data_IF_445920389027
#
_entry.id   IF_445920389027
#
_cell.length_a   1.000
_cell.length_b   1.000
_cell.length_c   1.000
_cell.angle_alpha   90.00
_cell.angle_beta   90.00
_cell.angle_gamma   90.00
#
_symmetry.space_group_name_H-M   'P 1'
#
loop_
_entity.id
_entity.type
_entity.pdbx_description
1 polymer ?
#
# COMPACT_ATOMS: atom_id res chain seq x y z
N UNK A 1 -25.24 -13.37 30.25
CA UNK A 1 -24.28 -12.34 30.12
C UNK A 1 -24.61 -11.27 29.00
N UNK A 2 -24.98 -10.13 29.28
CA UNK A 2 -25.37 -9.49 28.51
C UNK A 2 -24.51 -9.37 26.80
N UNK A 3 -23.94 -9.11 25.73
CA UNK A 3 -23.31 -8.48 25.38
C UNK A 3 -23.98 -6.68 25.65
N UNK A 4 -23.04 -5.90 25.96
CA UNK A 4 -22.67 -4.74 25.37
C UNK A 4 -22.20 -4.38 23.98
N UNK A 5 -22.89 -4.70 23.01
CA UNK A 5 -22.29 -4.00 22.17
C UNK A 5 -23.01 -2.54 22.29
N UNK A 6 -22.06 -1.49 21.85
CA UNK A 6 -22.24 -0.16 22.31
C UNK A 6 -22.81 0.08 21.00
N UNK A 7 -23.91 0.72 21.03
CA UNK A 7 -24.34 1.38 19.60
C UNK A 7 -23.78 2.04 18.78
N UNK A 8 -23.32 1.41 17.37
CA UNK A 8 -22.53 1.51 16.20
C UNK A 8 -23.76 2.82 15.35
N UNK A 9 -23.61 3.68 15.45
CA UNK A 9 -24.21 4.67 14.91
C UNK A 9 -23.62 5.18 13.09
N UNK A 10 -24.18 4.48 12.08
CA UNK A 10 -24.19 4.49 10.75
C UNK A 10 -23.96 6.51 10.11
N UNK A 11 -23.20 6.72 9.67
CA UNK A 11 -23.58 8.06 8.67
C UNK A 11 -22.87 8.08 7.20
N UNK A 12 -23.69 7.92 6.19
CA UNK A 12 -23.64 8.39 5.27
C UNK A 12 -23.36 10.00 5.11
N UNK A 13 -22.26 10.37 4.36
CA UNK A 13 -21.68 11.49 4.39
C UNK A 13 -23.28 12.22 3.69
N UNK A 14 -24.04 13.19 4.06
CA UNK A 14 -25.16 13.81 4.06
C UNK A 14 -24.78 15.07 3.54
N UNK A 15 -24.75 15.77 2.46
CA UNK A 15 -24.11 16.84 1.78
C UNK A 15 -25.47 17.93 2.36
N UNK A 16 -25.21 19.17 3.11
CA UNK A 16 -26.22 19.76 4.23
C UNK A 16 -27.17 19.59 5.17
N UNK A 17 -26.27 18.74 5.65
CA UNK A 17 -26.69 18.21 7.23
C UNK A 17 -26.27 18.00 8.15
N UNK A 18 -26.24 18.90 9.20
CA UNK A 18 -25.32 19.11 10.58
C UNK A 18 -25.95 17.83 11.15
N UNK A 19 -24.81 17.06 12.22
CA UNK A 19 -25.30 16.52 13.19
C UNK A 19 -24.92 16.75 14.30
N UNK A 20 -25.46 16.38 15.64
CA UNK A 20 -25.06 16.83 16.76
C UNK A 20 -25.22 15.71 18.18
N UNK A 21 -24.13 15.63 18.31
CA UNK A 21 -23.30 14.81 19.32
C UNK A 21 -23.51 15.17 20.73
N UNK A 22 -23.98 14.36 21.97
CA UNK A 22 -24.08 14.86 23.31
C UNK A 22 -22.46 15.49 23.33
N UNK A 23 -21.88 16.70 24.11
CA UNK A 23 -20.70 16.86 24.64
C UNK A 23 -20.02 15.76 25.25
N UNK A 24 -18.81 15.35 25.72
CA UNK A 24 -17.94 14.28 26.60
C UNK A 24 -18.24 12.65 26.25
N UNK A 25 -19.00 12.65 25.50
CA UNK A 25 -19.21 10.87 24.35
C UNK A 25 -17.77 11.14 23.77
N UNK A 26 -16.82 9.81 24.31
CA UNK A 26 -16.05 8.93 23.47
C UNK A 26 -16.66 8.69 22.04
N UNK A 27 -16.34 9.26 20.75
CA UNK A 27 -16.98 9.06 19.80
C UNK A 27 -15.28 8.20 18.95
N UNK A 28 -15.77 7.23 18.24
CA UNK A 28 -14.71 6.60 17.30
C UNK A 28 -15.47 6.44 16.07
N UNK A 29 -14.25 7.58 15.19
CA UNK A 29 -14.70 7.98 14.08
C UNK A 29 -13.67 7.50 12.89
N UNK A 30 -14.43 6.88 11.54
CA UNK A 30 -13.82 6.65 10.52
C UNK A 30 -14.67 6.69 9.02
N UNK A 31 -14.08 7.18 8.23
CA UNK A 31 -14.73 7.22 6.87
C UNK A 31 -13.78 7.01 5.64
N UNK A 32 -14.65 6.93 4.62
CA UNK A 32 -14.12 6.15 3.32
C UNK A 32 -14.62 6.71 2.12
N UNK A 33 -14.29 6.75 1.18
CA UNK A 33 -14.54 7.52 -0.35
C UNK A 33 -13.97 6.54 -1.32
N UNK A 34 -14.83 5.89 -2.77
CA UNK A 34 -16.66 6.83 -3.00
C UNK A 34 -17.09 5.54 -1.85
N UNK A 35 -17.90 6.79 -1.71
CA UNK A 35 -19.66 5.95 -0.82
C UNK A 35 -20.22 5.08 -1.45
N UNK A 36 -20.03 3.64 -1.00
CA UNK A 36 -20.47 2.16 -1.61
C UNK A 36 -22.37 2.42 -1.33
N UNK A 37 -22.98 2.97 -2.21
CA UNK A 37 -24.79 3.26 -1.24
C UNK A 37 -25.17 2.21 -1.25
N UNK A 38 -25.24 1.21 -2.14
CA UNK A 38 -25.38 -0.41 -1.93
C UNK A 38 -25.10 -1.27 -0.60
N UNK A 39 -24.44 -0.95 0.19
CA UNK A 39 -23.92 -1.42 1.41
C UNK A 39 -24.90 -1.36 2.54
N UNK A 40 -26.67 -1.61 2.82
CA UNK A 40 -27.47 -1.16 3.21
C UNK A 40 -27.38 -1.70 4.84
N UNK A 41 -26.17 -2.59 5.21
CA UNK A 41 -26.47 -3.34 5.97
C UNK A 41 -24.85 -3.58 6.74
N UNK A 42 -24.12 -2.95 6.05
CA UNK A 42 -22.55 -3.43 6.56
C UNK A 42 -21.80 -1.95 7.04
N UNK A 43 -22.04 -1.96 8.34
CA UNK A 43 -21.69 -0.49 9.61
C UNK A 43 -19.90 -0.56 9.71
N UNK A 44 -19.50 -1.69 9.52
CA UNK A 44 -18.16 -1.38 9.87
C UNK A 44 -16.82 -2.29 8.37
N UNK A 45 -17.47 -2.46 7.44
CA UNK A 45 -17.45 -3.22 6.54
C UNK A 45 -17.52 -2.75 5.13
N UNK A 46 -15.96 -2.30 4.22
CA UNK A 46 -16.62 -2.93 3.17
C UNK A 46 -16.36 -3.49 2.12
N UNK A 47 -17.31 -4.30 1.42
CA UNK A 47 -17.12 -5.49 0.60
C UNK A 47 -16.50 -4.75 -1.09
N UNK A 48 -15.32 -5.14 -1.54
CA UNK A 48 -15.02 -4.66 -2.54
C UNK A 48 -14.58 -5.84 -3.47
N UNK A 49 -15.13 -5.47 -4.69
CA UNK A 49 -14.67 -6.79 -5.86
C UNK A 49 -13.88 -6.52 -7.31
N UNK A 50 -12.52 -7.37 -7.18
CA UNK A 50 -11.97 -7.00 -8.42
C UNK A 50 -12.72 -7.65 -9.68
N UNK A 51 -13.55 -7.18 -10.77
CA UNK A 51 -13.99 -7.64 -11.60
C UNK A 51 -13.35 -7.15 -13.55
N UNK A 52 -13.69 -7.88 -13.96
CA UNK A 52 -13.11 -8.01 -14.93
C UNK A 52 -13.67 -6.81 -16.52
N UNK A 53 -14.83 -7.32 -15.83
CA UNK A 53 -15.41 -6.56 -17.15
C UNK A 53 -15.77 -4.84 -17.20
N UNK A 54 -15.54 -4.24 -15.64
CA UNK A 54 -15.71 -2.86 -15.53
C UNK A 54 -14.32 -2.70 -14.66
N UNK A 55 -13.03 -2.55 -15.11
CA UNK A 55 -11.84 -1.92 -14.44
C UNK A 55 -12.26 -0.43 -14.33
N UNK A 56 -12.96 0.61 -15.16
CA UNK A 56 -13.85 1.59 -14.52
C UNK A 56 -14.50 1.57 -12.98
N UNK A 57 -14.88 0.41 -13.10
CA UNK A 57 -15.46 0.75 -11.82
C UNK A 57 -15.20 -0.13 -10.43
N UNK A 58 -14.30 -1.13 -10.72
CA UNK A 58 -13.11 -1.50 -9.11
C UNK A 58 -12.48 -0.53 -8.59
N UNK A 59 -13.72 0.53 -7.45
CA UNK A 59 -13.17 1.53 -6.99
C UNK A 59 -11.89 1.53 -6.17
N UNK A 60 -11.28 3.13 -6.66
CA UNK A 60 -10.09 3.24 -5.92
C UNK A 60 -10.14 3.79 -4.22
N UNK A 61 -10.38 2.99 -3.46
CA UNK A 61 -11.09 3.13 -1.91
C UNK A 61 -9.81 3.68 -1.35
N UNK A 62 -9.95 4.80 -0.68
CA UNK A 62 -9.57 5.69 -0.05
C UNK A 62 -10.24 5.80 1.73
N UNK A 63 -9.62 5.26 2.78
CA UNK A 63 -9.77 5.29 3.85
C UNK A 63 -9.05 6.02 5.15
N UNK A 64 -10.02 6.79 6.03
CA UNK A 64 -9.49 7.29 7.09
C UNK A 64 -9.28 6.34 7.92
N UNK A 65 -8.06 5.76 9.24
CA UNK A 65 -7.98 5.51 9.85
C UNK A 65 -8.58 5.51 11.38
N UNK A 66 -9.23 4.74 11.73
CA UNK A 66 -10.96 5.49 13.43
C UNK A 66 -9.52 6.42 14.04
N UNK A 67 -9.72 7.46 14.14
CA UNK A 67 -9.71 8.41 15.55
C UNK A 67 -10.56 8.26 16.63
N UNK A 68 -10.23 8.11 17.92
CA UNK A 68 -10.90 8.20 19.39
C UNK A 68 -10.75 9.95 19.78
N UNK A 69 -11.77 10.31 19.65
CA UNK A 69 -12.01 11.69 19.83
C UNK A 69 -13.03 12.03 21.13
N UNK A 70 -12.69 12.67 22.07
CA UNK A 70 -14.07 13.09 23.33
C UNK A 70 -14.66 13.79 22.25
N UNK A 71 -15.48 13.83 21.73
CA UNK A 71 -16.37 15.05 20.92
C UNK A 71 -16.46 15.76 21.69
N UNK A 72 -16.13 17.51 21.66
CA UNK A 72 -16.08 18.83 21.78
C UNK A 72 -16.46 19.74 20.43
N UNK A 73 -17.92 20.03 20.31
CA UNK A 73 -18.65 20.99 19.15
C UNK A 73 -17.78 21.61 18.82
N UNK A 74 -16.87 22.62 19.84
CA UNK A 74 -15.59 23.44 19.03
C UNK A 74 -14.95 23.10 18.80
N UNK A 75 -14.55 21.55 18.26
CA UNK A 75 -13.35 21.35 17.39
C UNK A 75 -13.46 20.45 16.67
N UNK A 76 -12.73 20.70 15.55
CA UNK A 76 -12.70 20.24 14.24
C UNK A 76 -12.26 18.85 14.64
N UNK A 77 -12.20 17.49 13.70
CA UNK A 77 -11.75 16.34 13.59
C UNK A 77 -11.25 16.08 12.12
N UNK A 78 -9.91 15.73 11.96
CA UNK A 78 -9.13 15.63 11.00
C UNK A 78 -8.89 14.22 10.69
N UNK A 79 -9.49 13.91 9.61
CA UNK A 79 -9.44 12.35 9.20
C UNK A 79 -8.37 12.22 7.92
N UNK A 80 -7.34 11.37 8.16
CA UNK A 80 -6.11 11.32 6.95
C UNK A 80 -6.56 9.92 6.34
N UNK A 81 -6.34 10.41 4.93
CA UNK A 81 -7.29 8.90 4.26
C UNK A 81 -5.96 8.82 3.29
N UNK A 82 -5.90 7.35 3.23
CA UNK A 82 -5.14 6.67 2.85
C UNK A 82 -5.60 5.50 1.72
N UNK A 83 -5.06 4.87 0.65
CA UNK A 83 -5.67 4.40 -0.27
C UNK A 83 -5.29 2.54 0.51
N UNK A 84 -6.01 1.86 0.05
CA UNK A 84 -6.13 1.03 0.95
C UNK A 84 -5.69 -0.50 0.23
N UNK A 85 -5.75 -0.34 -1.19
CA UNK A 85 -5.54 -0.94 -2.19
C UNK A 85 -3.69 -1.03 -2.67
N UNK A 86 -3.60 -1.81 -3.74
CA UNK A 86 -2.24 -1.78 -4.42
C UNK A 86 -2.25 -1.17 -5.63
N UNK A 87 -1.63 -0.39 -6.20
CA UNK A 87 -1.52 -0.29 -8.16
C UNK A 87 -0.53 -1.10 -8.75
N UNK A 88 -0.87 -1.49 -9.88
CA UNK A 88 0.14 -2.13 -10.92
C UNK A 88 0.19 -1.59 -12.30
N UNK A 89 1.28 -0.75 -12.40
CA UNK A 89 1.36 -0.77 -14.16
C UNK A 89 2.53 -1.50 -14.86
N UNK A 90 1.94 -2.49 -15.19
CA UNK A 90 2.35 -3.34 -16.15
C UNK A 90 3.33 -2.68 -17.51
N UNK A 91 4.95 -2.19 -17.48
CA UNK A 91 5.50 -2.08 -18.70
C UNK A 91 6.03 -3.70 -19.26
N UNK A 92 6.06 -3.38 -20.64
CA UNK A 92 6.75 -3.90 -21.32
C UNK A 92 7.52 -3.93 -22.39
N UNK A 93 8.77 -4.37 -22.95
CA UNK A 93 9.46 -4.47 -24.28
C UNK A 93 10.29 -5.37 -24.60
N UNK A 94 10.48 -5.33 -25.85
CA UNK A 94 11.46 -6.59 -26.75
C UNK A 94 13.17 -6.76 -26.06
N UNK A 95 13.59 -7.65 -25.38
CA UNK A 95 14.88 -7.42 -25.27
C UNK A 95 15.84 -6.97 -26.71
N UNK A 96 15.54 -7.43 -27.69
CA UNK A 96 16.15 -7.24 -29.00
C UNK A 96 15.53 -6.16 -29.66
N UNK A 97 16.69 -6.02 -30.85
CA UNK A 97 16.29 -5.11 -31.78
C UNK A 97 14.89 -5.59 -33.11
N UNK A 98 14.47 -6.53 -32.80
CA UNK A 98 13.74 -6.96 -33.75
C UNK A 98 11.82 -6.71 -33.41
N UNK A 99 11.29 -6.39 -34.45
CA UNK A 99 9.38 -5.96 -34.12
C UNK A 99 9.25 -7.56 -33.73
N UNK A 100 8.30 -7.32 -32.33
CA UNK A 100 7.60 -8.52 -31.90
C UNK A 100 5.98 -7.91 -31.83
N UNK A 101 4.92 -8.50 -31.89
CA UNK A 101 3.90 -8.12 -31.89
C UNK A 101 3.37 -9.34 -31.30
N UNK A 102 2.34 -8.45 -30.12
CA UNK A 102 1.68 -9.03 -29.16
C UNK A 102 0.29 -9.29 -29.97
N UNK A 103 -0.47 -10.37 -29.22
CA UNK A 103 -1.61 -10.61 -29.93
C UNK A 103 -2.63 -10.69 -28.70
N UNK A 104 -2.21 -10.29 -27.63
CA UNK A 104 -2.99 -10.09 -26.59
C UNK A 104 -1.82 -10.45 -25.46
N UNK A 105 -1.98 -9.58 -24.13
CA UNK A 105 -2.12 -9.93 -23.00
C UNK A 105 -3.06 -9.89 -21.69
N UNK A 106 -2.85 -10.76 -20.56
CA UNK A 106 -4.09 -11.19 -19.49
C UNK A 106 -3.40 -11.35 -18.44
N UNK A 107 -4.13 -10.89 -17.46
CA UNK A 107 -4.03 -11.45 -16.08
C UNK A 107 -4.93 -12.04 -15.69
N UNK A 108 -4.46 -13.36 -15.19
CA UNK A 108 -5.60 -14.52 -14.49
C UNK A 108 -5.37 -13.90 -13.38
N UNK A 109 -6.27 -14.11 -12.66
CA UNK A 109 -6.76 -13.99 -10.97
C UNK A 109 -6.82 -15.72 -10.60
N UNK A 110 -6.35 -16.68 -9.78
CA UNK A 110 -6.90 -17.75 -8.98
C UNK A 110 -8.25 -17.40 -8.37
N UNK A 111 -9.03 -18.37 -8.16
CA UNK A 111 -10.72 -18.03 -7.92
C UNK A 111 -10.46 -17.86 -6.23
N UNK A 112 -11.47 -17.40 -5.17
CA UNK A 112 -11.27 -17.39 -4.55
C UNK A 112 -10.14 -15.56 -3.98
N UNK A 113 -10.01 -14.92 -4.72
CA UNK A 113 -8.99 -13.75 -4.68
C UNK A 113 -9.54 -12.89 -5.28
N UNK A 114 -10.59 -12.85 -5.77
CA UNK A 114 -11.00 -11.75 -6.52
C UNK A 114 -12.16 -10.98 -6.32
N UNK A 115 -12.88 -11.21 -4.56
CA UNK A 115 -13.48 -10.47 -3.47
C UNK A 115 -12.66 -10.43 -2.17
N UNK A 116 -12.65 -9.23 -1.55
CA UNK A 116 -12.48 -9.09 -0.09
C UNK A 116 -13.54 -8.16 0.96
N UNK A 117 -13.26 -8.43 2.17
CA UNK A 117 -14.20 -7.15 2.93
C UNK A 117 -12.73 -6.28 3.41
N UNK A 118 -12.91 -4.90 3.71
CA UNK A 118 -11.75 -4.11 4.06
C UNK A 118 -12.61 -4.01 5.67
N UNK A 119 -12.14 -4.65 6.49
CA UNK A 119 -13.12 -3.45 8.14
C UNK A 119 -12.24 -2.57 8.67
N UNK A 120 -13.46 -1.34 8.57
CA UNK A 120 -12.97 -0.22 9.20
C UNK A 120 -12.61 -0.07 10.64
N UNK A 121 -12.98 -0.82 10.91
CA UNK A 121 -12.36 -0.88 12.45
C UNK A 121 -11.24 -1.53 12.81
N UNK A 122 -10.93 -2.74 11.94
CA UNK A 122 -9.57 -2.96 12.29
C UNK A 122 -8.56 -2.64 11.61
N UNK A 123 -8.94 -1.69 10.37
CA UNK A 123 -7.77 -1.34 9.35
C UNK A 123 -7.40 -2.66 8.52
N UNK A 124 -8.05 -3.89 8.62
CA UNK A 124 -7.97 -4.94 7.66
C UNK A 124 -8.44 -5.69 6.45
N UNK A 125 -7.86 -6.35 5.42
CA UNK A 125 -8.35 -7.23 5.17
C UNK A 125 -8.37 -8.47 5.70
N UNK A 126 -10.08 -8.93 5.28
CA UNK A 126 -10.57 -10.36 5.22
C UNK A 126 -11.28 -10.83 4.24
N UNK A 127 -10.75 -12.48 4.37
CA UNK A 127 -11.54 -13.15 2.92
C UNK A 127 -12.08 -13.46 3.21
N UNK A 128 -13.24 -13.42 1.68
CA UNK A 128 -14.39 -14.41 1.69
C UNK A 128 -14.32 -15.21 2.31
N UNK A 129 -15.55 -15.73 3.27
CA UNK A 129 -15.78 -17.30 2.76
C UNK A 129 -16.46 -17.68 1.69
N UNK A 130 -17.37 -17.18 0.90
CA UNK A 130 -17.82 -17.59 -0.33
C UNK A 130 -16.98 -17.69 -1.20
N UNK A 131 -17.55 -18.52 -2.13
CA UNK A 131 -16.36 -19.29 -3.59
C UNK A 131 -16.79 -18.39 -4.58
N UNK A 132 -15.49 -17.62 -5.41
CA UNK A 132 -15.68 -16.59 -6.36
C UNK A 132 -14.89 -17.71 -7.07
N UNK A 133 -15.47 -17.15 -8.56
CA UNK A 133 -14.70 -18.15 -9.89
C UNK A 133 -13.30 -16.99 -10.18
N UNK A 134 -12.27 -17.75 -11.00
CA UNK A 134 -11.28 -17.51 -11.18
C UNK A 134 -11.25 -15.95 -12.19
N UNK A 135 -10.72 -15.49 -12.58
CA UNK A 135 -10.88 -14.30 -13.47
C UNK A 135 -9.86 -13.89 -14.48
N UNK A 136 -10.09 -13.61 -16.02
CA UNK A 136 -9.13 -12.80 -16.52
C UNK A 136 -9.38 -11.67 -16.81
N UNK A 137 -8.06 -10.89 -16.79
CA UNK A 137 -8.45 -9.57 -17.08
C UNK A 137 -7.45 -9.29 -18.78
N UNK A 138 -8.36 -8.80 -19.27
CA UNK A 138 -7.81 -8.54 -20.40
C UNK A 138 -7.08 -7.30 -20.82
N UNK A 139 -5.25 -6.76 -20.61
CA UNK A 139 -4.54 -5.69 -20.01
C UNK A 139 -4.68 -5.24 -21.64
N UNK A 140 -5.04 -5.41 -23.14
CA UNK A 140 -4.27 -5.20 -24.39
C UNK A 140 -4.80 -6.36 -25.29
N UNK A 141 -4.69 -5.60 -26.65
CA UNK A 141 -4.40 -6.41 -28.07
C UNK A 141 -3.28 -6.08 -28.62
N UNK A 142 -2.96 -6.40 -29.36
CA UNK A 142 -2.29 -5.96 -30.85
C UNK A 142 -1.34 -4.64 -30.47
N UNK A 143 -0.47 -5.36 -29.93
CA UNK A 143 0.90 -4.60 -29.15
C UNK A 143 1.89 -4.75 -30.00
N UNK A 144 2.75 -3.78 -30.50
CA UNK A 144 3.96 -3.53 -31.16
C UNK A 144 4.68 -3.47 -30.19
N UNK A 145 5.59 -4.49 -29.53
CA UNK A 145 6.78 -4.07 -28.58
C UNK A 145 8.11 -3.83 -29.47
N UNK A 146 9.31 -2.99 -29.29
CA UNK A 146 10.07 -2.68 -29.73
C UNK A 146 11.25 -2.41 -28.01
N UNK A 147 12.43 -2.40 -28.32
CA UNK A 147 13.50 -2.18 -27.43
C UNK A 147 13.10 -0.64 -26.22
N UNK A 148 11.85 0.03 -26.69
CA UNK A 148 11.58 1.13 -25.89
C UNK A 148 10.15 0.21 -24.94
N UNK A 149 10.18 0.35 -24.16
CA UNK A 149 8.83 -0.04 -23.04
C UNK A 149 7.48 0.67 -22.93
N UNK A 150 6.25 -0.19 -23.47
CA UNK A 150 5.22 0.52 -23.59
C UNK A 150 3.93 -0.33 -22.10
N UNK A 151 3.53 0.68 -22.14
CA UNK A 151 2.26 0.47 -21.07
C UNK A 151 1.30 -1.00 -21.21
N UNK A 152 1.01 -2.05 -20.81
CA UNK A 152 0.41 -3.41 -21.24
C UNK A 152 -1.17 -2.96 -21.09
N UNK A 153 -1.56 -1.92 -20.18
CA UNK A 153 -2.55 -1.60 -19.83
C UNK A 153 -3.14 0.22 -19.96
N UNK A 154 -3.53 0.99 -20.49
CA UNK A 154 -4.07 2.23 -20.31
C UNK A 154 -4.22 2.75 -19.32
N UNK A 155 -4.29 2.13 -18.24
CA UNK A 155 -4.35 2.71 -16.33
C UNK A 155 -4.09 1.61 -15.81
N UNK A 156 -2.99 1.78 -14.53
CA UNK A 156 -2.68 1.33 -13.43
C UNK A 156 -4.21 0.02 -12.95
N UNK A 157 -3.73 -1.06 -12.85
CA UNK A 157 -4.44 -1.62 -12.41
C UNK A 157 -4.85 -1.89 -10.84
N UNK A 158 -5.75 -1.76 -10.07
CA UNK A 158 -6.00 -2.13 -8.65
C UNK A 158 -5.60 -3.49 -8.26
N UNK A 159 -5.21 -3.96 -7.03
CA UNK A 159 -5.60 -5.39 -6.94
C UNK A 159 -5.52 -5.06 -5.27
N UNK A 160 -5.91 -5.96 -4.53
CA UNK A 160 -5.64 -6.05 -3.40
C UNK A 160 -4.29 -6.58 -2.42
N UNK A 161 -3.35 -5.87 -1.50
CA UNK A 161 -2.49 -6.09 -1.07
C UNK A 161 -2.24 -7.44 -1.09
N UNK A 162 -0.90 -8.36 -1.71
CA UNK A 162 -0.28 -9.52 -0.91
C UNK A 162 -0.91 -10.70 -2.33
N UNK A 163 -1.27 -10.19 -3.05
CA UNK A 163 -2.22 -10.90 -4.18
C UNK A 163 -1.60 -11.59 -5.25
N UNK A 164 -0.09 -11.40 -5.11
CA UNK A 164 0.71 -11.79 -5.91
C UNK A 164 1.29 -13.25 -6.57
N UNK A 165 0.80 -13.99 -5.05
CA UNK A 165 0.79 -15.58 -5.37
C UNK A 165 -0.06 -16.07 -6.41
N UNK A 166 -1.38 -15.66 -6.37
CA UNK A 166 -2.71 -15.45 -6.76
C UNK A 166 -2.29 -14.80 -8.35
N UNK A 167 -1.87 -14.41 -8.85
CA UNK A 167 -1.76 -13.31 -10.44
C UNK A 167 -1.05 -14.19 -11.15
N UNK A 168 -1.33 -14.32 -12.50
CA UNK A 168 -0.37 -14.43 -13.31
C UNK A 168 -0.69 -13.69 -15.01
N UNK A 169 0.77 -13.36 -15.17
CA UNK A 169 0.30 -12.43 -16.74
C UNK A 169 1.05 -13.64 -17.24
N UNK A 170 0.16 -13.49 -18.87
CA UNK A 170 0.08 -14.48 -19.93
C UNK A 170 0.06 -13.50 -21.08
N UNK A 171 1.42 -13.49 -21.96
CA UNK A 171 1.98 -12.40 -23.15
C UNK A 171 1.30 -13.67 -24.46
N UNK A 172 0.66 -13.25 -25.39
CA UNK A 172 0.34 -14.24 -26.78
C UNK A 172 1.29 -13.42 -27.94
N UNK A 173 2.40 -14.05 -28.07
CA UNK A 173 3.43 -13.73 -29.46
C UNK A 173 3.13 -14.15 -30.30
N UNK A 174 2.50 -13.46 -31.54
CA UNK A 174 2.12 -13.31 -32.68
C UNK A 174 3.56 -14.22 -33.81
N UNK A 175 3.59 -15.49 -34.20
CA UNK A 175 4.36 -15.64 -34.83
C UNK A 175 4.31 -16.00 -36.48
N UNK A 176 5.61 -15.50 -37.37
CA UNK A 176 5.21 -15.74 -38.68
C UNK A 176 4.40 -15.68 -39.45
N UNK A 177 4.35 -17.28 -38.93
CA UNK A 177 3.31 -18.02 -39.98
C UNK A 177 1.89 -17.97 -39.18
N UNK A 178 1.65 -17.05 -38.74
CA UNK A 178 -0.20 -16.63 -38.22
C UNK A 178 -0.14 -17.15 -37.14
N UNK A 179 0.52 -17.72 -36.13
CA UNK A 179 0.21 -18.82 -34.56
C UNK A 179 0.72 -17.76 -33.45
N UNK A 180 0.33 -18.38 -32.42
CA UNK A 180 0.69 -17.70 -31.63
C UNK A 180 1.38 -18.61 -30.18
N UNK A 181 2.72 -18.06 -29.97
CA UNK A 181 3.39 -18.87 -29.02
C UNK A 181 2.35 -18.04 -27.79
N UNK A 182 2.77 -18.70 -26.27
CA UNK A 182 2.71 -17.96 -25.03
C UNK A 182 3.48 -18.30 -24.13
N UNK A 183 3.89 -17.20 -23.06
CA UNK A 183 4.88 -16.89 -21.90
C UNK A 183 4.09 -16.13 -20.61
N UNK A 184 4.01 -17.21 -19.71
CA UNK A 184 3.43 -16.63 -18.44
C UNK A 184 4.51 -16.24 -17.55
N UNK A 185 4.20 -16.22 -16.36
CA UNK A 185 4.77 -15.60 -15.12
C UNK A 185 3.64 -15.37 -13.82
N UNK A 186 3.94 -16.10 -13.11
CA UNK A 186 3.13 -15.30 -11.76
C UNK A 186 4.03 -14.10 -10.94
N UNK A 187 2.72 -13.19 -10.63
CA UNK A 187 3.86 -12.16 -10.13
C UNK A 187 4.41 -12.48 -8.72
N UNK A 188 4.69 -13.60 -8.12
CA UNK A 188 4.87 -13.90 -7.18
C UNK A 188 6.64 -14.55 -7.28
N UNK A 189 6.83 -14.82 -8.99
CA UNK A 189 8.46 -14.91 -9.52
C UNK A 189 9.08 -13.91 -9.52
N UNK A 190 8.21 -12.63 -9.37
CA UNK A 190 9.31 -11.33 -9.32
C UNK A 190 10.44 -11.33 -8.30
N UNK A 191 11.37 -11.05 -8.57
CA UNK A 191 13.07 -11.43 -7.53
C UNK A 191 13.26 -9.68 -7.86
N UNK A 192 14.18 -9.46 -6.95
CA UNK A 192 15.59 -8.51 -7.02
C UNK A 192 16.56 -9.01 -7.57
N UNK A 193 16.94 -8.06 -7.75
CA UNK A 193 19.01 -8.34 -8.29
C UNK A 193 19.46 -9.03 -7.84
N UNK A 194 19.35 -9.31 -5.95
CA UNK A 194 19.97 -9.95 -5.31
C UNK A 194 19.31 -12.07 -5.53
N UNK A 195 17.97 -12.05 -6.17
CA UNK A 195 17.44 -13.03 -6.10
C UNK A 195 16.12 -13.49 -5.18
N UNK A 196 15.99 -12.21 -4.39
CA UNK A 196 15.19 -12.28 -3.48
C UNK A 196 13.44 -12.17 -3.56
N UNK A 197 12.64 -12.84 -3.32
CA UNK A 197 11.02 -12.61 -3.25
C UNK A 197 10.68 -11.18 -3.33
N UNK A 198 9.78 -10.35 -3.96
CA UNK A 198 9.68 -8.99 -3.73
C UNK A 198 8.05 -9.04 -3.74
N UNK A 199 7.46 -8.23 -2.72
CA UNK A 199 6.24 -7.72 -2.98
C UNK A 199 6.06 -6.45 -3.56
N UNK A 200 5.15 -6.56 -4.76
CA UNK A 200 5.03 -5.37 -5.47
C UNK A 200 3.58 -5.01 -5.04
N UNK A 201 2.59 -5.90 -4.35
CA UNK A 201 1.11 -5.17 -4.18
C UNK A 201 0.80 -4.64 -3.01
N UNK A 202 1.47 -3.54 -2.71
CA UNK A 202 1.62 -3.21 -1.34
C UNK A 202 0.26 -1.59 -1.16
N UNK A 203 -0.54 -1.80 -0.27
CA UNK A 203 -1.40 -0.98 0.29
C UNK A 203 -1.00 0.53 -0.04
N UNK A 204 -1.54 1.01 -0.82
CA UNK A 204 -1.15 2.48 -0.89
C UNK A 204 -0.12 3.18 -1.71
N UNK A 205 0.92 1.54 -2.16
CA UNK A 205 1.30 2.12 -3.18
C UNK A 205 0.77 1.71 -4.72
N UNK A 206 1.59 2.66 -5.36
CA UNK A 206 1.91 2.44 -7.03
C UNK A 206 3.11 1.84 -7.40
N UNK A 207 2.90 0.65 -7.71
CA UNK A 207 3.83 -0.12 -8.45
C UNK A 207 4.12 -0.30 -10.09
N UNK A 208 5.12 0.14 -10.51
CA UNK A 208 5.23 0.09 -12.16
C UNK A 208 6.26 -1.14 -12.48
N UNK A 209 5.89 -2.40 -12.82
CA UNK A 209 6.68 -3.67 -13.60
C UNK A 209 6.81 -3.54 -14.43
N UNK A 210 8.51 -3.41 -15.70
CA UNK A 210 8.99 -3.10 -16.28
C UNK A 210 9.60 -4.80 -16.78
N UNK A 211 9.24 -5.02 -17.91
CA UNK A 211 9.28 -7.02 -18.32
C UNK A 211 10.00 -6.37 -19.83
N UNK A 212 10.62 -7.48 -19.63
CA UNK A 212 11.49 -7.63 -21.06
C UNK A 212 11.09 -9.09 -21.46
N UNK A 213 10.68 -9.02 -22.71
CA UNK A 213 10.30 -10.71 -23.55
C UNK A 213 11.89 -10.63 -24.63
N UNK A 214 12.32 -12.29 -23.49
CA UNK A 214 13.64 -12.51 -24.20
C UNK A 214 13.54 -13.00 -24.86
N UNK A 215 13.90 -13.37 -26.59
CA UNK A 215 14.30 -14.21 -27.94
C UNK A 215 13.85 -15.65 -27.44
N UNK A 216 14.02 -16.41 -26.16
CA UNK A 216 13.87 -17.86 -25.32
C UNK A 216 12.42 -17.99 -24.93
N UNK A 217 11.63 -16.66 -25.29
CA UNK A 217 9.70 -16.83 -24.95
C UNK A 217 10.18 -16.91 -23.32
N UNK A 218 11.06 -15.99 -22.79
CA UNK A 218 10.94 -16.01 -21.43
C UNK A 218 10.84 -14.39 -20.96
N UNK A 219 10.12 -14.04 -19.72
CA UNK A 219 9.60 -12.77 -19.41
C UNK A 219 11.07 -12.68 -18.18
N UNK A 220 11.59 -11.47 -18.46
CA UNK A 220 12.67 -10.97 -17.35
C UNK A 220 12.18 -10.03 -16.79
N UNK A 221 12.40 -9.55 -15.86
CA UNK A 221 12.45 -8.52 -15.16
C UNK A 221 13.16 -7.13 -15.09
N UNK A 222 13.06 -6.01 -15.73
CA UNK A 222 14.37 -5.28 -16.07
C UNK A 222 14.19 -3.88 -15.55
N UNK A 223 13.42 -3.22 -14.94
CA UNK A 223 13.19 -2.82 -13.69
C UNK A 223 11.49 -2.90 -13.01
N UNK A 224 12.08 -2.37 -11.55
CA UNK A 224 10.95 -2.17 -10.68
C UNK A 224 10.59 -0.51 -9.78
N UNK A 225 9.52 -0.35 -9.92
CA UNK A 225 9.72 1.23 -9.13
C UNK A 225 8.44 0.84 -8.47
N UNK A 226 8.62 1.02 -7.13
CA UNK A 226 7.31 1.44 -5.79
C UNK A 226 7.26 2.96 -5.76
N UNK A 227 6.22 3.49 -5.25
CA UNK A 227 5.69 4.70 -5.08
C UNK A 227 4.69 5.01 -4.18
N UNK A 228 4.70 5.61 -3.32
CA UNK A 228 3.66 6.19 -2.82
C UNK A 228 2.46 6.73 -3.75
N UNK A 229 1.01 6.23 -3.36
CA UNK A 229 0.11 6.98 -4.10
C UNK A 229 -0.64 8.38 -4.35
N UNK A 230 -0.38 9.30 -4.94
CA UNK A 230 -1.19 10.76 -5.10
C UNK A 230 -0.04 11.33 -5.23
N UNK A 231 1.60 10.95 -4.76
CA UNK A 231 2.81 11.90 -5.10
C UNK A 231 2.97 11.37 -7.02
N UNK A 232 3.08 12.85 -7.47
CA UNK A 232 3.81 12.61 -8.69
C UNK A 232 5.33 13.24 -8.47
N UNK A 233 6.28 12.65 -8.98
CA UNK A 233 7.65 12.68 -8.76
C UNK A 233 8.05 14.37 -8.95
N UNK A 234 8.07 14.82 -8.03
CA UNK A 234 9.37 15.97 -8.42
C UNK A 234 10.70 15.69 -7.69
N UNK A 235 11.37 15.25 -8.72
CA UNK A 235 13.13 15.10 -8.74
C UNK A 235 13.13 14.63 -7.10
N UNK A 236 13.55 13.82 -6.86
CA UNK A 236 13.79 13.37 -5.65
C UNK A 236 15.11 14.13 -5.17
N UNK A 237 15.08 15.63 -4.75
CA UNK A 237 16.39 16.37 -3.92
C UNK A 237 16.53 15.06 -2.51
N UNK A 238 17.90 14.55 -2.51
CA UNK A 238 18.53 13.80 -1.65
C UNK A 238 18.73 13.94 -0.17
N UNK A 239 18.08 15.33 0.36
CA UNK A 239 18.52 15.93 1.31
C UNK A 239 17.83 16.02 2.58
N UNK A 240 16.68 15.20 2.39
CA UNK A 240 15.60 15.70 3.53
C UNK A 240 14.91 13.93 4.06
N UNK A 241 15.95 12.80 4.28
CA UNK A 241 15.28 11.76 5.27
C UNK A 241 15.25 12.05 6.92
N UNK A 242 14.61 10.77 7.17
CA UNK A 242 14.72 10.80 8.72
C UNK A 242 15.50 9.31 8.87
N UNK A 243 16.03 9.11 9.68
CA UNK A 243 16.77 8.37 10.29
C UNK A 243 16.65 7.39 11.21
N UNK A 244 16.07 6.19 11.03
CA UNK A 244 15.60 5.41 11.88
C UNK A 244 16.40 4.50 12.41
N UNK A 245 16.58 4.59 14.23
CA UNK A 245 17.33 3.58 14.75
C UNK A 245 16.70 2.54 15.49
N UNK A 246 16.63 1.52 15.90
CA UNK A 246 16.24 0.30 16.42
C UNK A 246 17.18 -0.34 17.48
N UNK A 247 17.24 0.31 19.11
CA UNK A 247 18.06 -0.05 19.77
C UNK A 247 18.42 -1.05 20.68
N UNK A 248 19.07 -2.08 20.86
CA UNK A 248 18.48 -2.83 22.28
C UNK A 248 18.85 -2.11 23.42
N UNK A 249 19.08 -2.88 24.56
CA UNK A 249 19.64 -2.44 26.07
C UNK A 249 20.79 -2.02 26.29
N UNK A 250 21.75 -2.54 25.23
CA UNK A 250 23.23 -1.97 25.36
C UNK A 250 23.32 -1.24 24.81
N UNK A 251 22.57 -0.69 23.49
CA UNK A 251 22.46 0.54 22.86
C UNK A 251 22.92 0.35 21.43
N UNK A 252 23.29 -0.89 21.22
CA UNK A 252 23.61 -1.46 19.87
C UNK A 252 22.34 -1.70 19.36
N UNK A 253 22.58 -1.41 17.43
CA UNK A 253 21.27 -1.60 16.89
C UNK A 253 21.00 -2.87 16.69
N UNK A 254 19.33 -2.88 16.47
CA UNK A 254 18.90 -4.26 16.24
C UNK A 254 18.00 -3.89 15.01
N UNK A 255 19.27 -4.52 13.95
CA UNK A 255 18.87 -5.07 12.64
C UNK A 255 17.60 -5.79 12.42
N UNK A 256 17.60 -7.08 13.32
CA UNK A 256 16.46 -7.82 12.82
C UNK A 256 14.83 -7.34 13.24
N UNK A 257 14.53 -6.70 14.25
CA UNK A 257 13.33 -6.01 14.12
C UNK A 257 13.21 -4.80 13.27
N UNK A 258 14.47 -4.20 13.35
CA UNK A 258 14.39 -3.04 12.12
C UNK A 258 14.08 -3.70 10.60
N UNK A 259 14.56 -4.47 9.96
CA UNK A 259 14.36 -4.96 8.41
C UNK A 259 12.69 -5.24 8.52
N UNK A 260 12.16 -6.07 9.59
CA UNK A 260 10.86 -5.90 9.52
C UNK A 260 9.75 -4.88 9.60
N UNK A 261 10.24 -4.01 9.63
CA UNK A 261 9.70 -2.51 10.17
C UNK A 261 9.25 -2.01 8.22
N UNK A 262 8.27 -2.04 8.11
CA UNK A 262 7.88 -1.50 6.62
C UNK A 262 7.29 0.28 6.67
N UNK A 263 6.68 0.54 7.34
CA UNK A 263 6.59 2.36 7.37
C UNK A 263 6.17 3.02 9.42
N UNK A 264 6.46 3.79 9.15
CA UNK A 264 6.43 4.33 10.50
C UNK A 264 5.32 5.58 10.69
N UNK A 265 4.56 5.99 11.57
CA UNK A 265 3.51 7.06 11.52
C UNK A 265 3.84 7.45 13.08
N UNK A 266 3.82 9.17 13.21
CA UNK A 266 3.55 9.97 14.32
C UNK A 266 2.67 10.80 14.53
N UNK A 267 1.71 10.55 15.77
CA UNK A 267 0.24 11.59 15.70
C UNK A 267 1.51 12.56 16.61
N UNK A 268 1.22 13.52 16.41
CA UNK A 268 1.27 14.46 17.59
C UNK A 268 0.35 16.21 17.44
N UNK A 269 0.23 16.73 18.05
CA UNK A 269 -0.27 18.13 17.88
C UNK A 269 -2.05 17.93 17.06
N UNK A 270 -2.40 16.83 17.09
CA UNK A 270 -3.64 17.09 16.38
C UNK A 270 -3.21 16.26 14.93
N UNK A 271 -1.86 16.28 14.68
CA UNK A 271 -1.26 15.56 13.13
C UNK A 271 -0.82 14.65 13.24
N UNK A 272 -1.08 14.20 11.62
CA UNK A 272 -0.65 13.05 11.49
C UNK A 272 0.85 12.88 10.66
N UNK A 273 1.70 12.05 10.60
CA UNK A 273 3.27 12.56 9.80
C UNK A 273 2.89 10.72 9.43
N UNK A 274 3.64 10.54 8.39
CA UNK A 274 3.75 9.20 7.97
C UNK A 274 5.28 9.14 6.89
N UNK A 275 5.38 7.86 6.97
CA UNK A 275 6.81 7.66 6.08
C UNK A 275 7.33 6.24 6.31
N UNK A 276 7.54 5.81 4.98
CA UNK A 276 8.21 4.06 4.68
C UNK A 276 9.53 4.32 4.71
N UNK A 277 10.21 2.84 5.38
CA UNK A 277 10.78 2.72 5.70
C UNK A 277 11.73 2.03 4.97
N UNK A 278 12.75 1.89 4.56
CA UNK A 278 13.70 1.99 2.75
C UNK A 278 14.63 1.27 3.42
N UNK A 279 15.63 -0.15 3.78
CA UNK A 279 16.52 -0.73 3.96
C UNK A 279 17.52 0.10 2.96
N UNK A 280 19.08 0.84 3.32
CA UNK A 280 19.63 1.34 2.29
C UNK A 280 20.48 -0.18 2.42
N UNK A 281 21.34 -0.05 1.35
CA UNK A 281 22.19 -0.81 0.78
C UNK A 281 23.69 -0.78 1.49
N UNK A 282 23.97 -0.02 2.48
CA UNK A 282 25.45 0.45 2.70
C UNK A 282 25.57 -0.62 3.98
N UNK A 283 26.52 -1.48 3.73
CA UNK A 283 27.31 -1.48 4.73
C UNK A 283 27.97 -1.35 6.08
N UNK A 284 27.40 -0.04 6.31
CA UNK A 284 28.18 1.01 7.61
C UNK A 284 27.23 1.75 7.88
N UNK A 285 26.13 1.85 7.83
CA UNK A 285 25.16 2.74 8.51
C UNK A 285 23.60 2.72 8.45
N UNK A 286 22.92 2.87 9.36
CA UNK A 286 21.70 3.74 9.25
C UNK A 286 20.60 3.63 8.29
N UNK A 287 19.49 2.69 8.46
CA UNK A 287 18.15 2.82 8.19
C UNK A 287 17.70 4.16 8.18
N UNK A 288 17.20 3.97 6.49
CA UNK A 288 16.19 5.47 6.61
C UNK A 288 14.63 5.63 6.15
N UNK A 289 14.01 6.83 6.46
CA UNK A 289 12.47 6.36 6.40
C UNK A 289 12.50 7.44 5.39
N UNK A 290 11.68 7.60 4.05
CA UNK A 290 11.27 8.49 3.02
C UNK A 290 10.14 8.90 3.50
N UNK A 291 10.53 10.52 3.34
CA UNK A 291 8.79 10.96 3.81
C UNK A 291 8.81 12.45 2.60
N UNK A 292 7.94 12.92 2.34
CA UNK A 292 8.04 14.22 1.53
C UNK A 292 8.57 15.55 1.53
N UNK A 293 8.94 16.08 2.61
CA UNK A 293 9.67 16.43 3.17
C UNK A 293 9.80 17.22 4.46
N UNK A 294 11.09 17.08 4.99
CA UNK A 294 11.76 17.52 5.88
C UNK A 294 10.77 18.48 6.67
N UNK A 295 10.52 19.59 6.10
CA UNK A 295 9.62 20.70 6.97
C UNK A 295 8.12 20.10 7.42
N UNK A 296 7.70 19.13 6.81
CA UNK A 296 6.22 18.58 7.20
C UNK A 296 6.45 17.69 8.33
N UNK A 297 7.45 17.31 8.74
CA UNK A 297 7.91 16.16 9.71
C UNK A 297 7.78 17.25 11.15
N UNK A 298 7.34 16.95 12.37
CA UNK A 298 7.18 17.73 13.87
C UNK A 298 8.99 18.08 13.88
N UNK A 299 9.11 19.77 14.16
CA UNK A 299 9.90 19.51 15.13
C UNK A 299 10.47 19.05 16.56
N UNK A 300 9.31 18.77 16.86
CA UNK A 300 9.76 18.39 18.38
C UNK A 300 8.29 17.60 18.48
N UNK A 301 8.36 16.44 19.62
CA UNK A 301 7.42 15.85 19.98
C UNK A 301 6.84 16.19 21.29
N UNK A 302 5.79 15.91 22.16
CA UNK A 302 5.32 16.04 22.82
C UNK A 302 4.79 15.08 23.86
N UNK A 303 4.68 15.20 24.82
CA UNK A 303 4.75 13.85 25.61
C UNK A 303 3.31 12.68 25.74
N UNK A 304 2.24 13.62 24.47
CA UNK A 304 1.14 12.78 23.86
C UNK A 304 1.53 12.34 22.79
N UNK A 305 2.74 12.23 22.28
CA UNK A 305 2.69 11.61 21.03
C UNK A 305 3.04 10.84 20.38
N UNK A 306 2.65 10.03 20.22
CA UNK A 306 2.41 8.35 20.00
C UNK A 306 3.10 7.90 18.37
N UNK A 307 3.98 7.22 18.34
CA UNK A 307 4.33 6.20 17.30
C UNK A 307 3.79 5.12 16.61
N UNK A 308 3.08 4.69 15.90
CA UNK A 308 2.80 3.89 15.34
C UNK A 308 3.85 3.06 14.08
N UNK A 309 4.34 1.74 14.35
CA UNK A 309 5.43 1.29 13.35
C UNK A 309 4.18 0.11 12.82
N UNK A 310 4.31 -0.05 11.59
CA UNK A 310 3.48 -1.14 10.52
C UNK A 310 4.81 -2.15 9.99
N UNK A 311 4.62 -3.35 10.39
CA UNK A 311 5.21 -4.54 10.43
C UNK A 311 5.30 -4.74 8.93
N UNK A 312 6.06 -5.48 8.07
CA UNK A 312 6.27 -6.26 7.16
C UNK A 312 5.04 -7.73 7.00
N UNK A 313 5.08 -8.11 8.09
CA UNK A 313 3.96 -9.14 8.09
C UNK A 313 2.40 -7.81 8.27
N UNK A 314 1.76 -7.20 7.70
CA UNK A 314 0.79 -5.94 8.59
C UNK A 314 0.21 -5.97 9.83
N UNK A 315 1.24 -6.45 10.78
CA UNK A 315 1.00 -5.91 11.93
C UNK A 315 1.16 -4.66 12.58
N UNK A 316 0.59 -4.12 13.41
CA UNK A 316 0.31 -2.83 14.32
C UNK A 316 1.33 -2.31 15.27
N UNK A 317 2.51 -1.94 15.47
CA UNK A 317 3.03 -1.76 17.03
C UNK A 317 2.44 0.11 17.41
N UNK A 318 1.93 0.12 18.50
CA UNK A 318 1.75 1.37 18.98
C UNK A 318 2.98 1.42 20.25
N UNK A 319 3.77 2.40 20.14
CA UNK A 319 4.85 2.72 20.72
C UNK A 319 4.84 3.84 21.64
N UNK A 320 5.01 3.77 22.76
CA UNK A 320 4.65 5.21 23.62
C UNK A 320 5.74 5.87 23.97
N UNK A 321 5.25 7.21 23.91
CA UNK A 321 6.48 8.26 23.86
C UNK A 321 7.78 7.48 24.84
N UNK A 322 7.44 7.35 25.89
CA UNK A 322 8.76 6.88 26.72
C UNK A 322 9.65 5.77 26.01
N UNK A 323 9.13 5.30 25.35
CA UNK A 323 9.85 3.56 24.32
C UNK A 323 10.66 4.38 23.09
N UNK A 324 11.15 5.93 22.61
CA UNK A 324 11.14 5.89 21.50
C UNK A 324 11.68 7.91 21.86
N UNK A 325 12.71 8.00 21.36
CA UNK A 325 13.18 9.48 21.28
C UNK A 325 13.11 9.78 19.88
N UNK A 326 13.03 11.14 19.64
CA UNK A 326 12.80 11.66 18.21
C UNK A 326 14.03 13.15 18.70
N UNK A 327 15.00 13.28 18.08
CA UNK A 327 15.68 14.18 17.64
C UNK A 327 15.60 15.15 16.21
N UNK A 328 15.78 16.37 16.23
CA UNK A 328 15.53 17.36 15.31
C UNK A 328 16.61 18.31 15.55
N UNK A 329 17.76 18.59 13.76
CA UNK A 329 18.25 19.11 13.89
C UNK A 329 17.91 19.51 12.27
N UNK A 330 18.23 20.92 11.94
CA UNK A 330 18.18 22.09 10.58
C UNK A 330 18.40 20.90 9.65
N UNK A 331 19.07 20.08 9.33
CA UNK A 331 19.23 19.01 8.23
C UNK A 331 18.74 17.70 8.36
N UNK A 332 18.40 17.34 9.82
CA UNK A 332 18.02 15.95 10.03
C UNK A 332 17.08 15.70 11.08
N UNK A 333 16.81 14.66 10.62
CA UNK A 333 15.73 13.98 11.89
C UNK A 333 16.12 12.32 12.44
N UNK A 334 16.16 12.02 13.21
CA UNK A 334 16.64 10.93 14.10
C UNK A 334 15.42 10.35 14.89
N UNK A 335 14.90 9.54 14.54
CA UNK A 335 14.10 8.57 15.22
C UNK A 335 14.38 7.37 15.63
N UNK A 336 14.77 7.48 17.00
CA UNK A 336 15.45 6.25 17.77
C UNK A 336 14.71 4.99 18.91
N UNK A 337 14.20 4.09 18.78
CA UNK A 337 13.25 2.99 18.62
C UNK A 337 14.09 2.12 19.92
N UNK A 338 13.48 2.07 21.03
CA UNK A 338 14.17 0.64 21.99
C UNK A 338 13.27 -0.48 21.61
N UNK A 339 14.14 -1.28 21.48
CA UNK A 339 13.82 -2.57 20.93
C UNK A 339 12.95 -3.76 22.09
N UNK A 340 13.12 -3.29 23.57
CA UNK A 340 11.76 -3.63 24.32
C UNK A 340 10.32 -3.02 24.20
N UNK A 341 10.07 -2.19 23.11
CA UNK A 341 8.79 -1.48 23.07
C UNK A 341 8.19 -2.59 21.96
N UNK A 342 9.08 -3.95 21.47
CA UNK A 342 8.17 -4.70 20.69
C UNK A 342 8.18 -5.83 21.15
N UNK A 343 8.51 -5.77 22.41
CA UNK A 343 7.95 -7.54 23.29
C UNK A 343 7.02 -7.18 24.47
N UNK A 344 6.04 -6.18 23.67
CA UNK A 344 4.63 -5.96 24.52
C UNK A 344 3.51 -6.74 23.88
#
# INVERSE_FOLDING_TARGET
MSNNMLPSYYLACQEGREQYWPDDQGLWITAYNPLHIKDTKSNNELKISLHPENWEITPDVIVAEPVTAKYRSDKPVDLSFHHIMSSLNIRMKNADEGDVQLSKAELFIEENQSERFYNLKTTQWEKLTVSTPAVNYLLSENIALSSTPVNLSPAPILFFPGMEPFIRLTVYKKLPDGSYDTVSMKLSDVKDNAGDPVQILLAGIQSTLTLSLQPTMVLSVDNRSLQEWGIVNHTLKTHRQIEIHVINSDYSLDETIYKEIQSIKIITGGKEYRALVIPTSSSTSVSSALTEELSEWPQSLDNQSLLIICMMDGSLREIPYSMYLYQSDTNKRILTIYSEAFNQ
#
